data_IF_704675187346
#
_entry.id   IF_704675187346
#
_cell.length_a   1.000
_cell.length_b   1.000
_cell.length_c   1.000
_cell.angle_alpha   90.00
_cell.angle_beta   90.00
_cell.angle_gamma   90.00
#
_symmetry.space_group_name_H-M   'P 1'
#
loop_
_entity.id
_entity.type
_entity.pdbx_description
1 polymer ?
#
# COMPACT_ATOMS: atom_id res chain seq x y z
N UNK A 1 17.65 24.08 12.66
CA UNK A 1 18.07 23.00 11.98
C UNK A 1 16.36 22.14 11.95
N UNK A 2 15.66 21.66 11.04
CA UNK A 2 14.55 20.89 11.25
C UNK A 2 15.03 19.40 11.94
N UNK A 3 13.75 18.89 12.38
CA UNK A 3 13.91 17.66 13.28
C UNK A 3 14.08 16.48 12.37
N UNK A 4 14.57 15.25 12.36
CA UNK A 4 14.26 13.91 11.56
C UNK A 4 12.79 13.69 11.76
N UNK A 5 13.01 12.82 11.18
CA UNK A 5 11.53 11.93 10.97
C UNK A 5 11.03 11.38 12.52
N UNK A 6 12.47 10.72 12.79
CA UNK A 6 12.41 10.12 14.00
C UNK A 6 12.32 10.72 14.80
N UNK A 7 12.95 11.53 15.48
CA UNK A 7 12.91 12.98 16.42
C UNK A 7 11.15 13.10 16.92
N UNK A 8 11.03 13.22 15.37
CA UNK A 8 9.17 14.05 15.62
C UNK A 8 8.22 12.55 15.84
N UNK A 9 8.64 11.56 15.65
CA UNK A 9 8.04 10.43 15.94
C UNK A 9 7.83 9.97 17.23
N UNK A 10 8.80 10.50 18.22
CA UNK A 10 9.45 9.80 19.48
C UNK A 10 9.12 11.40 20.37
N UNK A 11 8.68 11.74 20.05
CA UNK A 11 8.77 13.16 20.56
C UNK A 11 6.90 13.41 20.50
N UNK A 12 6.10 12.05 19.63
CA UNK A 12 4.49 12.65 19.25
C UNK A 12 3.96 12.03 20.92
N UNK A 13 2.84 13.02 21.32
CA UNK A 13 2.19 12.33 22.62
C UNK A 13 1.14 11.45 22.00
N UNK A 14 1.13 10.23 21.87
CA UNK A 14 -0.28 9.27 21.35
C UNK A 14 -1.23 9.26 22.40
N UNK A 15 -2.07 8.89 21.72
CA UNK A 15 -3.54 8.85 22.43
C UNK A 15 -3.80 6.88 22.64
N UNK A 16 -4.07 6.28 23.62
CA UNK A 16 -4.43 5.24 23.70
C UNK A 16 -5.51 4.64 22.28
N UNK A 17 -4.69 3.69 21.80
CA UNK A 17 -5.57 3.15 20.56
C UNK A 17 -7.48 3.32 20.53
N UNK A 18 -7.49 2.75 21.72
CA UNK A 18 -9.22 2.61 21.80
C UNK A 18 -10.05 4.01 22.02
N UNK A 19 -9.44 4.76 22.18
CA UNK A 19 -9.84 6.91 22.07
C UNK A 19 -9.68 6.92 20.52
N UNK A 20 -8.41 6.39 20.05
CA UNK A 20 -8.83 7.07 18.88
C UNK A 20 -9.68 6.09 17.83
N UNK A 21 -10.19 4.61 17.98
CA UNK A 21 -10.90 3.97 17.53
C UNK A 21 -12.11 4.18 18.07
N UNK A 22 -12.82 4.85 19.48
CA UNK A 22 -13.90 5.22 19.78
C UNK A 22 -14.46 6.44 19.42
N UNK A 23 -13.64 7.54 18.44
CA UNK A 23 -14.07 8.47 17.96
C UNK A 23 -15.01 8.20 16.48
N UNK A 24 -14.30 6.91 15.93
CA UNK A 24 -14.94 6.34 14.95
C UNK A 24 -15.87 5.51 15.06
N UNK A 25 -16.83 5.44 16.29
CA UNK A 25 -17.57 4.38 16.59
C UNK A 25 -17.00 3.00 16.62
N UNK A 26 -15.77 2.41 16.99
CA UNK A 26 -15.23 1.33 17.10
C UNK A 26 -15.22 0.79 18.54
N UNK A 27 -15.79 0.14 19.09
CA UNK A 27 -16.24 -0.45 20.62
C UNK A 27 -14.74 -1.09 21.13
N UNK A 28 -14.71 -1.03 22.32
CA UNK A 28 -13.38 -1.74 22.70
C UNK A 28 -13.21 -3.50 22.84
N UNK A 29 -14.23 -3.82 22.72
CA UNK A 29 -14.59 -5.46 22.42
C UNK A 29 -14.41 -5.76 20.92
N UNK A 30 -14.12 -4.55 20.31
CA UNK A 30 -14.24 -5.07 18.76
C UNK A 30 -12.74 -4.63 18.32
N UNK A 31 -11.70 -4.75 19.61
CA UNK A 31 -10.37 -4.25 19.05
C UNK A 31 -9.35 -5.22 20.10
N UNK A 32 -8.41 -5.61 19.22
CA UNK A 32 -7.61 -7.13 19.51
C UNK A 32 -6.39 -5.97 20.02
N UNK A 33 -5.93 -5.84 20.98
CA UNK A 33 -4.72 -5.23 21.30
C UNK A 33 -3.71 -5.48 21.31
N UNK A 34 -2.52 -4.76 20.71
CA UNK A 34 -1.40 -5.07 20.70
C UNK A 34 -0.51 -3.84 21.54
N UNK A 35 -0.46 -3.60 22.83
CA UNK A 35 -0.54 -2.93 23.89
C UNK A 35 -1.14 -1.44 23.67
N UNK A 36 -0.87 -0.37 23.74
CA UNK A 36 -1.65 0.64 23.90
C UNK A 36 -1.59 1.99 22.95
N UNK A 37 -1.17 1.37 21.39
CA UNK A 37 -1.08 2.69 20.84
C UNK A 37 -1.61 1.44 19.05
N UNK A 38 -1.46 0.48 19.00
CA UNK A 38 -2.32 -0.75 18.24
C UNK A 38 -2.90 -1.58 18.28
N UNK A 39 -3.56 -2.29 17.63
CA UNK A 39 -4.94 -2.96 17.45
C UNK A 39 -5.50 -3.57 16.95
N UNK A 40 -5.72 -4.67 16.08
CA UNK A 40 -6.44 -5.47 15.04
C UNK A 40 -8.06 -4.99 15.74
N UNK A 41 -8.29 -5.34 13.76
CA UNK A 41 -10.15 -5.15 14.18
C UNK A 41 -10.66 -6.06 14.14
N UNK A 42 -11.65 -6.38 14.59
CA UNK A 42 -11.88 -7.96 14.86
C UNK A 42 -13.05 -7.96 13.72
N UNK A 43 -13.56 -9.28 13.55
CA UNK A 43 -14.71 -10.11 12.31
C UNK A 43 -16.13 -9.84 12.66
N UNK A 44 -16.28 -9.63 13.83
CA UNK A 44 -17.59 -8.73 14.54
C UNK A 44 -17.29 -7.20 14.26
N UNK A 45 -16.84 -6.37 13.88
CA UNK A 45 -16.81 -5.15 13.69
C UNK A 45 -16.57 -5.71 12.12
N UNK A 46 -16.42 -5.72 11.62
CA UNK A 46 -16.50 -6.22 9.94
C UNK A 46 -18.08 -6.02 9.55
N UNK A 47 -18.78 -7.24 10.45
CA UNK A 47 -20.02 -7.93 10.47
C UNK A 47 -21.39 -6.50 10.86
N UNK A 48 -20.74 -5.84 11.83
CA UNK A 48 -21.25 -4.76 12.57
C UNK A 48 -21.52 -3.78 11.52
N UNK A 49 -20.24 -3.45 10.59
CA UNK A 49 -20.95 -2.25 9.78
C UNK A 49 -20.84 -2.38 8.80
N UNK A 50 -21.36 -3.65 8.06
CA UNK A 50 -21.18 -4.61 6.68
C UNK A 50 -22.77 -3.36 6.09
N UNK A 51 -23.11 -3.37 6.71
CA UNK A 51 -24.72 -2.44 6.39
C UNK A 51 -24.59 -0.73 6.46
N UNK A 52 -23.18 -0.50 6.56
CA UNK A 52 -23.01 1.24 6.71
C UNK A 52 -22.79 1.36 5.27
N UNK A 53 -23.47 2.69 4.88
CA UNK A 53 -23.22 3.50 3.65
C UNK A 53 -21.29 3.08 3.88
N UNK A 54 -20.67 3.23 2.30
CA UNK A 54 -19.70 3.45 2.29
C UNK A 54 -19.33 5.10 2.01
N UNK A 55 -18.25 5.42 2.43
CA UNK A 55 -18.00 6.53 1.93
C UNK A 55 -16.98 6.57 1.00
N UNK A 56 -16.40 8.07 0.97
CA UNK A 56 -15.75 8.52 -0.69
C UNK A 56 -14.55 7.87 -0.54
N UNK A 57 -13.90 7.05 -1.25
CA UNK A 57 -12.50 6.41 -1.66
C UNK A 57 -11.65 7.58 -3.00
N UNK A 58 -10.89 8.46 -1.76
CA UNK A 58 -9.33 8.85 -2.65
C UNK A 58 -8.75 8.06 -2.61
N UNK A 59 -8.38 8.02 -3.87
CA UNK A 59 -6.70 7.06 -4.20
C UNK A 59 -5.81 8.36 -4.55
N UNK A 60 -4.51 7.92 -3.97
CA UNK A 60 -3.44 8.93 -3.84
C UNK A 60 -2.26 8.03 -4.76
N UNK A 61 -1.56 8.55 -5.69
CA UNK A 61 -0.63 7.92 -6.81
C UNK A 61 0.13 8.95 -6.74
N UNK A 62 1.35 9.05 -7.94
CA UNK A 62 2.37 9.58 -8.26
C UNK A 62 2.85 9.64 -9.69
N UNK A 63 3.61 10.62 -10.13
CA UNK A 63 4.29 10.33 -11.61
C UNK A 63 5.79 9.64 -11.22
N UNK A 64 6.54 9.24 -12.31
CA UNK A 64 7.09 8.07 -12.21
C UNK A 64 7.95 7.86 -10.88
N UNK A 65 8.43 7.05 -9.99
CA UNK A 65 9.32 7.18 -9.23
C UNK A 65 10.90 7.48 -9.72
N UNK A 66 11.74 8.77 -8.65
CA UNK A 66 12.36 8.93 -8.81
C UNK A 66 13.15 9.02 -7.90
N UNK A 67 14.90 8.57 -7.55
CA UNK A 67 15.99 8.33 -6.55
C UNK A 67 15.67 9.34 -4.96
N UNK A 68 14.92 10.43 -5.51
CA UNK A 68 14.44 11.24 -3.80
C UNK A 68 12.49 10.71 -3.89
N UNK A 69 12.23 10.32 -4.31
CA UNK A 69 10.59 10.15 -3.94
C UNK A 69 10.14 11.37 -4.39
N UNK A 70 8.75 10.62 -4.10
CA UNK A 70 7.56 11.82 -4.53
C UNK A 70 6.74 12.20 -3.14
N UNK A 71 6.84 11.41 -2.52
CA UNK A 71 6.39 11.27 -1.07
C UNK A 71 4.81 11.25 -0.92
N UNK A 72 4.18 9.83 -1.36
CA UNK A 72 2.52 9.81 -1.53
C UNK A 72 2.40 9.64 -0.19
N UNK A 73 3.17 8.73 1.00
CA UNK A 73 2.18 8.23 2.04
C UNK A 73 2.28 9.68 2.79
N UNK A 74 3.45 10.62 3.03
CA UNK A 74 3.44 11.52 3.44
C UNK A 74 2.15 12.81 2.95
N UNK A 75 1.97 12.73 2.07
CA UNK A 75 0.57 13.43 1.21
C UNK A 75 -0.54 13.01 1.73
N UNK A 76 -0.88 11.76 1.36
CA UNK A 76 -1.60 10.70 2.18
C UNK A 76 -2.34 11.01 3.62
N UNK A 77 -1.18 10.96 4.55
CA UNK A 77 -1.23 11.21 6.17
C UNK A 77 -1.87 12.58 6.14
N UNK A 78 -0.93 13.54 4.96
CA UNK A 78 -1.19 15.21 5.31
C UNK A 78 -2.60 15.69 4.93
N UNK A 79 -3.04 14.52 4.05
CA UNK A 79 -3.98 15.20 3.33
C UNK A 79 -5.64 14.64 4.70
N UNK A 80 -5.53 13.00 4.65
CA UNK A 80 -6.04 12.58 6.12
C UNK A 80 -6.22 13.69 7.30
N UNK A 81 -4.95 14.15 7.53
CA UNK A 81 -4.85 15.00 8.74
C UNK A 81 -5.81 16.24 8.47
N UNK A 82 -5.94 17.27 7.17
CA UNK A 82 -6.00 18.03 6.69
C UNK A 82 -8.03 17.94 6.60
N UNK A 83 -8.39 17.01 6.24
CA UNK A 83 -9.59 16.73 5.79
C UNK A 83 -10.44 16.26 7.33
N UNK A 84 -9.83 15.84 8.58
CA UNK A 84 -10.19 15.84 9.61
C UNK A 84 -10.13 17.29 10.26
N UNK A 85 -9.56 18.29 10.23
CA UNK A 85 -9.28 19.80 10.81
C UNK A 85 -10.55 20.38 9.96
N UNK A 86 -10.67 20.32 8.42
CA UNK A 86 -11.95 20.53 8.29
C UNK A 86 -13.53 20.05 8.38
N UNK A 87 -13.02 18.85 10.09
CA UNK A 87 -14.47 18.39 10.44
C UNK A 87 -15.05 17.10 9.32
N UNK A 88 -14.24 17.22 8.81
CA UNK A 88 -14.47 15.63 7.75
C UNK A 88 -14.09 14.53 8.49
N UNK A 89 -15.04 13.35 9.19
CA UNK A 89 -14.35 12.18 9.42
C UNK A 89 -13.83 11.47 8.33
N UNK A 90 -12.65 11.20 8.37
CA UNK A 90 -11.23 10.69 7.63
C UNK A 90 -10.56 9.40 8.16
N UNK A 91 -10.61 8.27 7.39
CA UNK A 91 -9.46 7.56 8.12
C UNK A 91 -8.35 7.58 6.78
N UNK A 92 -7.28 7.26 7.13
CA UNK A 92 -5.97 6.83 6.37
C UNK A 92 -6.59 5.07 6.20
N UNK A 93 -6.13 4.78 4.82
CA UNK A 93 -6.10 3.25 5.16
C UNK A 93 -4.49 2.36 4.08
N UNK A 94 -3.56 2.20 4.45
CA UNK A 94 -2.06 2.29 3.84
C UNK A 94 -1.61 0.88 4.18
N UNK A 95 -0.81 0.62 3.36
CA UNK A 95 0.20 -0.43 3.44
C UNK A 95 1.29 -0.60 4.72
N UNK A 96 1.24 -1.41 5.06
CA UNK A 96 2.72 -2.21 6.52
C UNK A 96 3.98 -1.93 5.22
N UNK A 97 4.99 -1.67 5.89
CA UNK A 97 6.54 -1.14 5.11
C UNK A 97 7.00 -3.17 5.74
N UNK A 98 7.35 -3.03 4.61
CA UNK A 98 8.74 -4.43 4.89
C UNK A 98 9.95 -3.64 5.08
N UNK A 99 10.61 -4.72 6.06
CA UNK A 99 11.91 -4.59 6.56
C UNK A 99 13.12 -4.34 5.72
N UNK A 100 12.92 -5.56 4.54
CA UNK A 100 14.51 -4.83 3.65
C UNK A 100 14.16 -3.62 3.07
N UNK A 101 12.75 -2.97 2.23
CA UNK A 101 13.08 -1.54 2.33
C UNK A 101 13.48 -0.49 3.55
N UNK A 102 13.30 -0.93 5.08
CA UNK A 102 13.58 0.01 6.04
C UNK A 102 14.93 0.27 6.14
N UNK A 103 15.61 -1.18 5.86
CA UNK A 103 17.11 -1.34 5.65
C UNK A 103 17.90 -0.78 4.48
N UNK A 104 17.35 -0.62 4.12
CA UNK A 104 17.66 -0.15 2.90
C UNK A 104 17.69 1.68 2.10
N UNK A 105 18.25 1.82 0.93
CA UNK A 105 18.33 2.94 0.92
C UNK A 105 16.40 3.96 0.84
N UNK A 106 15.32 2.98 0.76
CA UNK A 106 14.27 3.70 0.94
C UNK A 106 14.00 4.32 2.62
N UNK A 107 14.68 3.35 3.01
CA UNK A 107 14.01 4.08 4.73
C UNK A 107 12.55 3.29 4.98
N UNK A 108 12.58 3.58 6.21
CA UNK A 108 11.02 3.49 6.83
C UNK A 108 9.58 4.22 5.81
N UNK A 109 8.86 3.56 5.98
CA UNK A 109 7.59 4.14 5.11
C UNK A 109 5.99 4.27 5.72
N UNK A 110 6.63 5.22 7.24
CA UNK A 110 5.55 5.66 7.85
C UNK A 110 5.03 7.34 7.69
N UNK A 111 5.34 7.53 6.75
CA UNK A 111 5.33 8.87 6.14
C UNK A 111 6.45 9.82 6.80
N UNK A 112 6.52 11.23 6.47
CA UNK A 112 7.23 11.51 6.76
C UNK A 112 7.38 13.24 7.18
N UNK A 113 8.45 14.02 8.30
CA UNK A 113 7.94 15.27 8.99
C UNK A 113 7.05 15.15 9.94
N UNK A 114 5.73 16.10 9.89
CA UNK A 114 4.93 16.17 10.94
C UNK A 114 3.60 14.92 9.98
N UNK A 115 3.53 14.30 9.11
CA UNK A 115 2.75 13.67 8.48
C UNK A 115 2.90 12.35 8.71
N UNK A 116 3.16 11.84 9.90
CA UNK A 116 3.31 10.38 10.27
C UNK A 116 2.28 9.49 10.39
N UNK A 117 2.60 8.22 10.47
CA UNK A 117 1.80 7.04 11.14
C UNK A 117 2.44 6.29 12.47
N UNK A 118 2.41 6.51 13.87
CA UNK A 118 2.64 6.53 15.01
C UNK A 118 1.91 4.97 15.66
N UNK A 119 2.91 4.32 16.30
CA UNK A 119 4.39 3.99 16.88
C UNK A 119 4.92 4.20 15.27
N UNK A 120 6.10 4.58 14.71
CA UNK A 120 6.68 4.66 13.60
C UNK A 120 7.82 3.30 13.71
N UNK A 121 8.39 3.29 14.75
CA UNK A 121 9.39 1.92 15.11
C UNK A 121 8.76 0.66 15.00
N UNK A 122 7.61 0.18 15.72
CA UNK A 122 6.97 -0.82 15.86
C UNK A 122 6.38 -0.90 14.29
N UNK A 123 5.95 0.22 13.62
CA UNK A 123 5.19 -0.39 12.24
C UNK A 123 6.34 -0.54 11.20
N UNK A 124 7.17 0.04 11.17
CA UNK A 124 8.73 -0.24 10.33
C UNK A 124 9.49 -1.51 10.87
N UNK A 125 9.37 -1.97 11.80
CA UNK A 125 9.84 -3.69 12.30
C UNK A 125 8.62 -4.59 12.02
N UNK A 126 8.17 -4.74 13.32
CA UNK A 126 7.86 -6.07 13.20
C UNK A 126 5.94 -5.74 13.21
N UNK A 127 5.75 -4.42 13.60
CA UNK A 127 4.31 -4.17 14.06
C UNK A 127 3.59 -5.07 14.71
N UNK A 128 2.81 -5.49 13.91
CA UNK A 128 1.61 -7.03 15.25
C UNK A 128 1.83 -8.42 14.29
N UNK A 129 2.80 -8.92 13.88
CA UNK A 129 3.62 -9.90 13.12
C UNK A 129 2.96 -10.30 11.97
N UNK A 130 2.34 -10.06 11.06
CA UNK A 130 1.69 -10.06 9.50
C UNK A 130 2.58 -10.52 8.97
N UNK A 131 3.72 -9.76 9.15
CA UNK A 131 4.65 -10.36 7.72
C UNK A 131 5.38 -11.60 8.48
N UNK A 132 5.65 -11.32 9.52
CA UNK A 132 6.27 -13.34 10.00
C UNK A 132 5.27 -14.59 10.01
N UNK A 133 3.78 -14.05 9.79
CA UNK A 133 3.10 -15.03 10.15
C UNK A 133 2.93 -15.28 8.34
N UNK A 134 3.55 -14.86 7.33
CA UNK A 134 2.96 -14.53 5.87
C UNK A 134 4.75 -15.33 5.52
N UNK A 135 5.58 -14.70 6.37
CA UNK A 135 7.03 -15.58 5.62
C UNK A 135 6.95 -17.31 6.62
N UNK A 136 6.05 -17.59 7.64
CA UNK A 136 5.75 -18.69 7.96
C UNK A 136 5.32 -19.68 7.17
N UNK A 137 4.05 -18.92 7.29
CA UNK A 137 3.23 -19.90 6.01
C UNK A 137 3.73 -20.22 4.72
N UNK A 138 4.21 -19.05 4.42
CA UNK A 138 5.17 -19.38 2.48
C UNK A 138 5.93 -20.77 2.91
N UNK A 139 7.20 -20.36 4.09
CA UNK A 139 7.99 -21.46 4.45
C UNK A 139 7.59 -22.54 4.65
N UNK A 140 6.72 -22.73 5.17
CA UNK A 140 5.73 -24.18 5.62
C UNK A 140 5.33 -24.58 4.57
N UNK A 141 4.83 -24.30 3.40
CA UNK A 141 4.45 -24.66 1.88
C UNK A 141 5.67 -25.06 1.09
N UNK A 142 6.86 -24.43 1.17
CA UNK A 142 7.86 -24.92 0.68
C UNK A 142 8.62 -26.02 1.58
N UNK A 143 8.36 -26.24 3.00
CA UNK A 143 8.91 -27.29 3.88
C UNK A 143 8.36 -28.88 3.44
N UNK A 144 6.78 -28.34 3.15
CA UNK A 144 5.88 -29.79 2.98
C UNK A 144 5.73 -30.37 1.61
N UNK A 145 6.38 -29.01 0.89
CA UNK A 145 6.55 -29.34 -0.81
C UNK A 145 7.77 -30.88 -0.62
N UNK A 146 8.74 -30.29 -0.28
CA UNK A 146 10.22 -31.09 -0.07
C UNK A 146 10.12 -32.43 0.73
N UNK A 147 9.29 -32.12 2.10
CA UNK A 147 8.93 -33.66 2.67
C UNK A 147 8.37 -34.33 2.07
N UNK A 148 6.94 -33.94 0.97
CA UNK A 148 6.35 -34.77 0.25
C UNK A 148 7.37 -35.46 -1.06
N UNK A 149 8.19 -34.49 -1.88
CA UNK A 149 9.29 -34.88 -2.73
C UNK A 149 10.41 -36.58 -1.75
N UNK A 150 10.62 -36.20 -0.92
CA UNK A 150 11.44 -36.85 0.33
C UNK A 150 10.63 -38.49 0.82
N UNK A 151 9.48 -38.37 0.99
CA UNK A 151 8.90 -39.20 1.28
C UNK A 151 8.35 -40.26 0.43
N UNK A 152 8.47 -40.24 -0.74
CA UNK A 152 8.03 -41.13 -1.56
C UNK A 152 6.95 -40.39 -2.67
N UNK A 153 7.06 -39.07 -3.09
CA UNK A 153 6.89 -38.25 -4.14
C UNK A 153 5.61 -38.56 -5.12
N UNK A 154 4.55 -39.19 -4.13
CA UNK A 154 3.06 -39.61 -4.78
C UNK A 154 2.59 -38.77 -5.58
N UNK A 155 2.41 -37.34 -5.62
CA UNK A 155 2.21 -36.97 -6.42
C UNK A 155 3.12 -36.45 -8.26
N UNK A 156 4.16 -37.54 -7.77
CA UNK A 156 4.98 -37.53 -9.05
C UNK A 156 5.71 -36.15 -9.75
N UNK A 157 6.15 -35.03 -8.48
CA UNK A 157 6.20 -33.73 -8.95
C UNK A 157 7.79 -33.85 -9.65
N UNK A 158 7.71 -33.09 -10.32
CA UNK A 158 9.09 -33.43 -11.44
C UNK A 158 10.34 -31.88 -10.16
N UNK A 159 10.97 -32.30 -9.64
CA UNK A 159 11.50 -31.90 -9.08
C UNK A 159 12.57 -30.37 -10.06
N UNK A 160 12.77 -30.55 -11.19
CA UNK A 160 13.34 -29.48 -12.08
C UNK A 160 12.12 -28.68 -12.22
N UNK A 161 10.65 -28.85 -11.64
CA UNK A 161 9.72 -28.02 -12.29
C UNK A 161 9.21 -27.43 -11.27
N UNK A 162 9.87 -27.59 -10.30
CA UNK A 162 9.06 -26.66 -8.58
C UNK A 162 9.24 -24.96 -9.35
N UNK A 163 7.96 -24.52 -8.58
CA UNK A 163 8.19 -23.16 -9.15
C UNK A 163 7.67 -22.43 -8.16
N UNK A 164 6.71 -23.03 -6.38
CA UNK A 164 7.95 -22.24 -5.20
C UNK A 164 8.79 -22.31 -5.02
N UNK A 165 8.55 -20.76 -4.40
CA UNK A 165 10.05 -20.21 -3.96
C UNK A 165 9.83 -20.30 -2.35
N UNK A 166 11.16 -19.95 -1.38
CA UNK A 166 10.88 -19.37 -0.01
C UNK A 166 11.26 -17.95 -0.28
N UNK A 167 11.22 -17.42 0.94
CA UNK A 167 10.55 -15.96 1.25
C UNK A 167 11.20 -15.62 2.82
N UNK A 168 12.15 -14.38 2.84
CA UNK A 168 12.45 -13.53 3.90
C UNK A 168 12.29 -12.43 3.67
N UNK A 169 11.68 -11.67 5.15
CA UNK A 169 11.53 -10.22 4.79
C UNK A 169 12.48 -9.01 5.02
N UNK A 170 13.42 -9.53 4.06
CA UNK A 170 15.05 -8.85 3.75
C UNK A 170 15.76 -8.70 1.86
N UNK A 171 15.89 -7.87 1.56
CA UNK A 171 16.71 -7.40 0.61
C UNK A 171 17.82 -8.61 0.80
N UNK A 172 18.56 -9.77 0.06
CA UNK A 172 19.31 -10.61 0.58
C UNK A 172 19.93 -11.27 -1.39
N UNK A 173 20.59 -10.59 -1.94
CA UNK A 173 20.77 -11.37 -3.19
C UNK A 173 21.47 -11.96 -2.97
N UNK A 174 22.19 -12.80 -1.97
CA UNK A 174 22.93 -13.93 -2.34
C UNK A 174 21.94 -15.23 -2.27
N UNK A 175 20.54 -15.01 -1.65
CA UNK A 175 20.05 -16.00 -2.01
C UNK A 175 19.01 -16.00 -2.70
N UNK A 176 19.33 -14.91 -4.19
CA UNK A 176 18.52 -15.48 -4.95
C UNK A 176 18.79 -16.85 -6.33
N UNK A 177 19.65 -17.55 -5.84
CA UNK A 177 20.03 -18.73 -6.40
C UNK A 177 20.39 -19.42 -5.87
N UNK A 178 19.84 -20.39 -4.88
CA UNK A 178 20.43 -21.86 -4.04
C UNK A 178 20.52 -22.89 -4.19
N UNK A 179 21.61 -23.63 -4.05
CA UNK A 179 21.00 -25.45 -3.65
C UNK A 179 20.61 -25.55 -2.77
N UNK A 180 19.32 -26.32 -2.19
CA UNK A 180 19.17 -27.11 -1.33
C UNK A 180 19.41 -28.68 -1.04
N UNK A 181 18.71 -28.94 -0.13
CA UNK A 181 18.84 -30.98 -0.14
C UNK A 181 20.27 -31.20 0.00
N UNK A 182 21.19 -30.43 0.29
CA UNK A 182 22.96 -31.07 0.19
C UNK A 182 23.31 -31.92 1.20
N UNK A 183 23.73 -32.85 1.17
CA UNK A 183 24.18 -33.68 2.83
C UNK A 183 23.83 -35.48 2.36
N UNK A 184 23.68 -35.35 3.48
CA UNK A 184 22.92 -37.21 3.61
C UNK A 184 21.61 -37.08 2.98
N UNK A 185 21.22 -38.64 2.36
CA UNK A 185 19.75 -38.77 2.32
C UNK A 185 19.01 -38.48 2.72
N UNK A 186 19.11 -37.77 3.87
CA UNK A 186 17.91 -37.57 4.91
C UNK A 186 17.44 -35.88 4.66
N UNK A 187 18.74 -35.39 4.33
CA UNK A 187 18.81 -33.86 4.42
C UNK A 187 17.58 -33.52 3.01
N UNK A 188 17.47 -34.48 1.93
CA UNK A 188 16.54 -33.92 1.00
C UNK A 188 16.89 -34.12 -0.45
N UNK A 189 15.90 -33.93 -1.32
CA UNK A 189 16.70 -34.02 -2.77
C UNK A 189 17.14 -32.94 -3.21
N UNK A 190 18.35 -32.81 -3.74
CA UNK A 190 19.07 -31.78 -4.26
C UNK A 190 18.24 -31.41 -5.66
N UNK A 191 18.06 -29.75 -5.08
CA UNK A 191 17.72 -28.62 -6.51
C UNK A 191 17.87 -27.77 -6.50
N UNK A 192 17.82 -26.65 -7.58
CA UNK A 192 17.75 -25.32 -7.36
C UNK A 192 16.56 -24.36 -6.01
N UNK A 193 16.35 -23.79 -5.92
CA UNK A 193 15.72 -23.14 -5.00
C UNK A 193 16.25 -21.65 -4.96
N UNK A 194 15.56 -20.68 -4.44
CA UNK A 194 15.89 -19.12 -4.40
C UNK A 194 14.68 -18.77 -3.08
N UNK A 195 15.07 -17.78 -2.33
CA UNK A 195 14.50 -16.72 -1.60
C UNK A 195 14.07 -15.50 -2.35
N UNK A 196 12.41 -15.33 -2.28
CA UNK A 196 12.01 -13.83 -2.22
C UNK A 196 11.67 -12.91 -1.26
N UNK A 197 11.52 -11.76 -1.15
CA UNK A 197 11.42 -11.06 -0.16
C UNK A 197 9.68 -11.30 -0.06
N UNK A 198 9.42 -11.32 1.57
CA UNK A 198 8.07 -11.68 1.75
C UNK A 198 7.00 -10.39 1.00
N UNK A 199 6.98 -9.35 0.84
CA UNK A 199 5.85 -8.89 0.15
C UNK A 199 6.01 -8.87 -1.23
N UNK A 200 7.20 -9.77 -2.06
CA UNK A 200 6.40 -10.17 -3.48
C UNK A 200 6.18 -11.95 -3.30
N UNK A 201 5.84 -12.60 -1.82
CA UNK A 201 5.29 -13.66 -2.08
C UNK A 201 3.51 -13.62 -2.54
N UNK A 202 3.23 -14.80 -3.19
CA UNK A 202 2.14 -14.99 -3.32
C UNK A 202 1.17 -14.82 -2.26
N UNK A 203 1.49 -15.29 -0.90
CA UNK A 203 0.94 -15.05 -0.27
C UNK A 203 0.07 -14.04 0.21
N UNK A 204 1.46 -13.33 0.25
CA UNK A 204 1.23 -11.95 0.58
C UNK A 204 0.08 -10.97 -0.40
N UNK A 205 -0.12 -11.56 -1.74
CA UNK A 205 -0.84 -10.70 -3.08
C UNK A 205 -2.17 -11.69 -2.47
N UNK A 206 -2.26 -13.04 -2.46
CA UNK A 206 -3.84 -13.79 -1.66
C UNK A 206 -4.00 -12.99 -0.52
N UNK A 207 -3.24 -13.05 0.38
CA UNK A 207 -4.00 -12.20 2.45
C UNK A 207 -4.93 -10.95 1.69
N UNK A 208 -3.89 -9.69 0.89
CA UNK A 208 -4.49 -8.65 0.68
C UNK A 208 -5.76 -8.83 -0.83
N UNK A 209 -5.60 -9.78 -1.06
CA UNK A 209 -7.11 -9.71 -2.09
C UNK A 209 -8.41 -10.26 -0.91
N UNK A 210 -7.86 -11.50 -0.25
CA UNK A 210 -8.93 -12.24 0.52
C UNK A 210 -10.12 -11.48 0.89
N UNK A 211 -11.28 -11.87 1.07
CA UNK A 211 -12.08 -11.14 1.73
C UNK A 211 -12.50 -11.72 3.46
N UNK A 212 -12.21 -12.62 3.57
CA UNK A 212 -12.77 -13.25 4.49
C UNK A 212 -11.53 -15.12 4.84
N UNK A 213 -11.78 -15.73 5.97
CA UNK A 213 -10.77 -16.81 5.96
C UNK A 213 -11.13 -18.07 4.97
N UNK A 214 -12.33 -18.34 4.62
CA UNK A 214 -13.42 -18.86 3.59
C UNK A 214 -12.43 -18.44 2.13
N UNK A 215 -12.23 -17.35 1.84
CA UNK A 215 -11.77 -16.76 0.61
C UNK A 215 -10.33 -16.86 0.66
N UNK A 216 -9.77 -16.95 1.42
CA UNK A 216 -8.30 -17.23 2.07
C UNK A 216 -7.96 -18.18 1.65
N UNK A 217 -8.56 -19.66 2.24
CA UNK A 217 -8.32 -20.93 2.35
C UNK A 217 -8.53 -20.80 0.82
N UNK A 218 -9.95 -20.89 0.30
CA UNK A 218 -9.90 -21.38 -1.89
C UNK A 218 -8.58 -20.70 -1.75
N UNK A 219 -7.96 -19.13 -2.24
CA UNK A 219 -6.67 -19.00 -2.58
C UNK A 219 -5.89 -20.22 -2.36
N UNK A 220 -5.48 -19.95 -1.34
CA UNK A 220 -4.46 -20.88 -0.74
C UNK A 220 -4.50 -22.05 -1.21
N UNK A 221 -5.42 -22.64 -1.25
CA UNK A 221 -5.52 -24.23 -2.14
C UNK A 221 -5.41 -24.15 -3.68
N UNK A 222 -5.11 -23.22 -4.36
CA UNK A 222 -5.50 -23.33 -5.45
C UNK A 222 -3.98 -22.58 -5.89
N UNK A 223 -2.68 -22.28 -4.77
CA UNK A 223 -1.49 -21.95 -5.27
C UNK A 223 -0.68 -23.23 -5.90
N UNK A 224 -0.46 -22.98 -6.88
CA UNK A 224 0.96 -23.81 -7.82
C UNK A 224 1.72 -24.17 -7.62
N UNK A 225 2.47 -24.91 -6.99
CA UNK A 225 3.57 -25.60 -6.10
C UNK A 225 4.53 -25.48 -7.23
N UNK A 226 4.66 -26.74 -7.93
CA UNK A 226 5.36 -27.30 -9.18
C UNK A 226 4.31 -28.25 -10.15
N UNK A 227 4.95 -28.74 -11.25
CA UNK A 227 4.34 -29.61 -12.16
C UNK A 227 5.08 -31.18 -12.04
N UNK A 228 4.27 -31.72 -12.43
CA UNK A 228 4.20 -33.65 -12.01
C UNK A 228 4.94 -33.74 -13.52
N UNK A 229 5.48 -34.80 -13.56
CA UNK A 229 6.54 -35.65 -14.62
C UNK A 229 5.09 -35.83 -16.42
N UNK A 230 4.10 -35.27 -15.63
CA UNK A 230 2.62 -35.30 -16.53
C UNK A 230 2.91 -34.05 -17.45
N UNK A 231 3.39 -32.96 -16.64
CA UNK A 231 3.16 -31.20 -16.76
C UNK A 231 1.79 -31.07 -16.43
N UNK A 232 1.23 -32.04 -15.40
CA UNK A 232 -0.01 -31.32 -15.15
C UNK A 232 0.39 -30.40 -13.54
N UNK A 233 -0.35 -29.33 -12.98
CA UNK A 233 0.01 -28.35 -11.89
C UNK A 233 -0.32 -28.90 -10.62
N UNK A 234 0.46 -29.15 -9.98
CA UNK A 234 0.32 -29.29 -8.50
C UNK A 234 0.21 -28.32 -7.47
N UNK A 235 -0.78 -28.50 -6.61
CA UNK A 235 -1.46 -27.40 -5.91
C UNK A 235 -0.95 -27.47 -4.39
N UNK A 236 -1.27 -26.35 -3.90
CA UNK A 236 -0.94 -26.27 -1.88
C UNK A 236 -2.43 -27.47 -1.43
N UNK A 237 -3.16 -27.30 -2.18
CA UNK A 237 -4.71 -28.27 -2.01
C UNK A 237 -4.42 -29.48 -2.16
N UNK A 238 -3.19 -29.76 -2.90
CA UNK A 238 -2.77 -32.08 -3.13
C UNK A 238 -2.01 -31.95 -2.30
N UNK A 239 -0.67 -30.72 -1.60
CA UNK A 239 -0.19 -31.12 -0.72
C UNK A 239 -0.40 -31.13 0.97
N UNK A 240 -2.20 -31.38 0.62
CA UNK A 240 -3.20 -30.85 2.07
C UNK A 240 -2.60 -29.74 3.19
N UNK A 241 -1.98 -28.67 2.21
CA UNK A 241 -1.51 -27.51 3.44
C UNK A 241 -1.87 -26.73 3.77
N UNK A 242 -3.02 -26.62 3.18
CA UNK A 242 -3.66 -25.38 3.14
C UNK A 242 -4.59 -25.05 4.53
N UNK A 243 -4.77 -25.99 5.23
CA UNK A 243 -5.46 -25.99 7.16
C UNK A 243 -4.26 -25.10 7.98
N UNK A 244 -3.56 -25.85 7.91
CA UNK A 244 -2.06 -25.35 8.50
C UNK A 244 -1.67 -23.55 7.93
N UNK A 245 -1.34 -23.02 6.71
CA UNK A 245 -1.13 -21.92 6.29
C UNK A 245 -2.08 -21.17 6.81
N UNK A 246 -3.38 -21.23 6.52
CA UNK A 246 -4.53 -20.70 7.21
C UNK A 246 -4.34 -20.55 8.89
N UNK A 247 -4.42 -21.00 9.73
CA UNK A 247 -3.88 -21.25 10.72
C UNK A 247 -3.18 -20.47 11.27
N UNK A 248 -1.21 -20.47 10.61
CA UNK A 248 -0.45 -19.16 10.64
C UNK A 248 -1.18 -17.89 10.46
N UNK A 249 -2.02 -17.63 9.64
CA UNK A 249 -2.63 -16.76 9.02
C UNK A 249 -3.71 -16.00 9.36
N UNK A 250 -4.52 -16.68 10.66
CA UNK A 250 -5.96 -16.37 11.37
C UNK A 250 -6.06 -14.90 12.17
N UNK A 251 -4.36 -14.65 12.42
CA UNK A 251 -4.09 -13.28 13.07
C UNK A 251 -4.11 -12.05 11.97
N UNK A 252 -3.16 -12.50 10.68
CA UNK A 252 -2.65 -11.75 9.91
C UNK A 252 -3.49 -11.30 8.94
N UNK A 253 -5.16 -12.05 8.69
CA UNK A 253 -6.04 -11.35 8.23
C UNK A 253 -6.67 -10.51 8.45
N UNK A 254 -6.73 -9.83 9.84
CA UNK A 254 -7.21 -8.85 10.28
C UNK A 254 -6.33 -7.42 10.12
N UNK A 255 -7.01 -6.80 9.65
CA UNK A 255 -6.49 -4.94 9.37
C UNK A 255 -6.10 -4.57 10.79
N UNK A 256 -5.44 -3.66 10.84
CA UNK A 256 -4.65 -3.09 12.09
C UNK A 256 -5.19 -2.05 12.16
N UNK A 257 -4.96 -1.29 13.64
CA UNK A 257 -5.65 0.17 12.85
C UNK A 257 -4.35 0.64 14.75
N UNK A 258 -3.79 2.33 13.55
CA UNK A 258 -3.22 2.85 14.38
C UNK A 258 -3.37 4.37 14.30
N UNK A 259 -2.50 5.36 14.81
CA UNK A 259 -3.46 6.90 14.87
C UNK A 259 -1.87 7.81 13.94
N UNK A 260 -2.29 8.99 13.46
CA UNK A 260 -1.48 9.78 12.50
C UNK A 260 -0.62 10.58 13.82
N UNK A 261 0.03 11.48 13.64
CA UNK A 261 0.94 12.20 14.77
C UNK A 261 -0.53 13.18 15.56
N UNK A 262 -1.64 13.67 14.60
CA UNK A 262 -2.26 14.55 14.88
C UNK A 262 -3.77 13.55 15.53
N UNK A 263 -3.32 12.30 15.40
CA UNK A 263 -4.79 11.72 16.96
C UNK A 263 -5.41 10.75 15.87
N UNK A 264 -5.60 11.28 14.50
CA UNK A 264 -6.62 10.51 13.44
C UNK A 264 -6.56 8.62 13.05
N UNK A 265 -7.28 8.05 12.60
CA UNK A 265 -7.00 6.48 12.80
C UNK A 265 -6.74 6.76 11.80
N UNK A 266 -5.37 5.28 11.17
CA UNK A 266 -4.81 4.67 9.95
C UNK A 266 -5.32 3.35 10.10
N UNK A 267 -5.39 2.99 9.39
CA UNK A 267 -5.66 1.27 8.72
C UNK A 267 -4.70 0.80 8.17
N UNK A 268 -3.61 0.08 9.03
CA UNK A 268 -2.51 -0.50 8.05
C UNK A 268 -2.71 -1.91 8.07
N UNK A 269 -2.77 -2.40 6.80
CA UNK A 269 -2.31 -3.84 6.21
C UNK A 269 -2.25 -4.18 4.90
N UNK A 270 -1.27 -4.98 5.01
CA UNK A 270 -0.38 -5.51 4.03
C UNK A 270 0.41 -4.96 3.16
N UNK A 271 1.47 -5.44 2.22
CA UNK A 271 2.18 -4.03 1.95
C UNK A 271 2.79 -5.46 0.56
N UNK A 272 1.72 -5.54 -0.29
CA UNK A 272 2.53 -6.24 -1.95
C UNK A 272 2.89 -5.30 -2.66
N UNK A 273 4.37 -5.66 -2.92
CA UNK A 273 4.74 -4.73 -4.09
C UNK A 273 4.16 -4.58 -5.29
N UNK A 274 4.01 -3.51 -5.96
CA UNK A 274 3.31 -3.00 -6.91
C UNK A 274 3.91 -3.59 -8.37
N UNK A 275 5.85 -3.83 -8.32
CA UNK A 275 6.15 -4.58 -9.68
C UNK A 275 5.87 -5.59 -9.74
N UNK A 276 5.29 -6.53 -8.80
CA UNK A 276 5.25 -7.46 -8.56
C UNK A 276 3.76 -8.37 -8.47
N UNK A 277 2.95 -7.67 -7.72
CA UNK A 277 1.32 -7.90 -6.88
C UNK A 277 0.95 -6.58 -7.40
N UNK A 278 -0.05 -6.37 -6.57
CA UNK A 278 -0.88 -5.50 -6.98
C UNK A 278 -0.97 -3.90 -6.48
N UNK A 279 -0.10 -3.93 -5.54
CA UNK A 279 0.63 -2.52 -4.72
C UNK A 279 0.09 -1.80 -4.24
N UNK A 280 -1.08 -1.91 -3.29
CA UNK A 280 -1.93 -1.14 -2.46
C UNK A 280 -2.61 -2.12 -0.99
N UNK A 281 -2.94 -1.63 -0.27
CA UNK A 281 -3.21 -2.33 0.77
C UNK A 281 -4.66 -3.46 0.97
N UNK A 282 -4.62 -3.75 2.11
CA UNK A 282 -5.68 -4.94 1.73
C UNK A 282 -7.29 -4.33 1.24
N UNK A 283 -8.51 -5.46 0.55
CA UNK A 283 -9.12 -5.12 -0.06
C UNK A 283 -10.59 -4.72 1.40
N UNK A 284 -9.81 -5.94 2.45
CA UNK A 284 -10.54 -5.84 4.09
C UNK A 284 -10.64 -4.37 4.42
N UNK A 285 -8.67 -3.94 5.02
CA UNK A 285 -8.94 -2.55 5.08
C UNK A 285 -9.25 -1.64 4.88
N UNK A 286 -9.32 -1.65 3.07
CA UNK A 286 -10.44 -0.27 2.57
C UNK A 286 -11.58 -0.53 3.04
N UNK A 287 -12.31 -1.52 2.58
CA UNK A 287 -13.71 -1.87 2.85
C UNK A 287 -14.04 -1.19 4.68
N UNK A 288 -13.24 -1.98 5.31
CA UNK A 288 -13.52 -1.82 6.92
C UNK A 288 -13.65 -0.07 6.83
N UNK A 289 -12.37 0.30 6.26
CA UNK A 289 -12.31 2.14 6.52
C UNK A 289 -13.91 2.75 5.25
N UNK A 290 -14.12 2.18 4.42
CA UNK A 290 -15.28 3.00 3.94
C UNK A 290 -16.79 2.58 4.86
N UNK A 291 -16.42 1.81 5.45
CA UNK A 291 -17.99 1.12 6.55
C UNK A 291 -17.89 2.66 7.57
N UNK A 292 -16.95 3.01 8.20
CA UNK A 292 -16.05 3.56 9.23
C UNK A 292 -16.08 5.07 9.13
N UNK A 293 -16.06 5.85 7.72
CA UNK A 293 -15.67 7.26 7.80
C UNK A 293 -16.22 7.79 6.70
N UNK A 294 -16.69 9.30 6.19
CA UNK A 294 -17.20 9.33 5.72
C UNK A 294 -16.30 9.81 4.30
N UNK A 295 -14.56 10.02 4.12
CA UNK A 295 -13.53 9.83 3.71
C UNK A 295 -12.69 8.65 3.74
N UNK A 296 -11.83 8.10 2.66
CA UNK A 296 -11.24 6.92 3.07
C UNK A 296 -9.86 7.81 2.11
N UNK A 297 -8.40 7.82 2.59
CA UNK A 297 -7.46 8.03 1.89
C UNK A 297 -6.49 6.75 1.72
N UNK A 298 -6.40 6.40 0.50
CA UNK A 298 -5.39 5.41 0.08
C UNK A 298 -4.53 5.61 -0.76
N UNK A 299 -3.33 4.20 -0.70
CA UNK A 299 -1.99 4.92 -1.84
C UNK A 299 -1.89 4.00 -2.42
N UNK A 300 -1.45 3.87 -3.64
CA UNK A 300 -0.74 2.88 -4.72
C UNK A 300 0.64 3.16 -4.84
N UNK A 301 1.06 2.09 -4.91
CA UNK A 301 3.03 2.07 -4.97
C UNK A 301 3.18 2.68 -6.42
N UNK A 302 4.33 2.80 -6.39
CA UNK A 302 5.23 3.60 -7.93
C UNK A 302 4.19 4.53 -8.71
N UNK A 303 4.23 4.92 -9.84
CA UNK A 303 3.71 5.90 -10.53
C UNK A 303 2.56 5.65 -10.84
N UNK A 304 1.28 6.01 -11.10
CA UNK A 304 0.05 5.92 -11.90
C UNK A 304 -0.04 5.22 -13.38
N UNK A 305 1.27 4.93 -13.62
CA UNK A 305 1.27 4.05 -14.70
C UNK A 305 1.37 2.52 -14.62
N UNK A 306 1.58 2.38 -12.98
CA UNK A 306 1.80 0.67 -12.69
C UNK A 306 0.81 0.25 -11.36
N UNK A 307 0.77 1.35 -10.35
CA UNK A 307 -0.09 0.92 -8.97
C UNK A 307 -0.97 1.32 -9.11
N UNK A 308 -1.12 2.38 -9.08
CA UNK A 308 -2.76 3.44 -9.72
C UNK A 308 -3.68 2.47 -10.89
N UNK A 309 -3.02 2.10 -11.78
CA UNK A 309 -3.48 1.05 -12.87
C UNK A 309 -3.71 -0.45 -12.39
N UNK A 310 -2.45 -1.17 -11.42
CA UNK A 310 -3.18 -2.37 -10.87
C UNK A 310 -4.12 -2.16 -9.59
N UNK A 311 -4.24 -1.32 -9.09
CA UNK A 311 -5.14 -0.69 -8.02
C UNK A 311 -6.66 -0.75 -9.05
N UNK A 312 -6.82 -0.22 -9.56
CA UNK A 312 -8.03 0.10 -10.52
C UNK A 312 -8.44 -1.56 -11.50
N UNK A 313 -7.33 -1.49 -12.23
CA UNK A 313 -7.69 -3.47 -12.65
C UNK A 313 -7.44 -4.50 -12.14
N UNK A 314 -7.20 -4.50 -11.23
CA UNK A 314 -7.18 -5.62 -10.42
C UNK A 314 -8.06 -5.41 -9.04
N UNK A 315 -7.42 -3.91 -8.21
CA UNK A 315 -8.11 -4.23 -6.56
C UNK A 315 -9.89 -4.00 -6.71
N UNK A 316 -10.01 -2.76 -7.63
CA UNK A 316 -10.79 -2.67 -7.86
C UNK A 316 -12.17 -3.31 -9.17
N UNK A 317 -11.51 -3.78 -10.45
CA UNK A 317 -12.45 -5.13 -10.56
C UNK A 317 -12.79 -6.02 -9.77
N UNK A 318 -11.79 -6.41 -9.01
CA UNK A 318 -12.44 -8.12 -7.93
C UNK A 318 -13.14 -7.75 -7.06
N UNK A 319 -13.33 -6.18 -6.85
CA UNK A 319 -14.07 -5.75 -5.35
C UNK A 319 -14.90 -5.24 -5.29
N UNK A 320 -15.39 -4.54 -6.59
CA UNK A 320 -16.35 -3.30 -7.00
C UNK A 320 -16.31 -2.14 -6.12
N UNK A 321 -15.15 -1.87 -5.95
CA UNK A 321 -14.20 -0.91 -5.22
C UNK A 321 -13.98 0.02 -6.59
N UNK A 322 -14.16 1.63 -6.38
CA UNK A 322 -14.38 2.50 -7.46
C UNK A 322 -13.57 3.62 -6.72
N UNK A 323 -12.82 4.31 -6.94
CA UNK A 323 -12.42 5.80 -6.23
C UNK A 323 -13.31 7.06 -7.00
N UNK A 324 -13.33 7.58 -5.46
CA UNK A 324 -14.33 9.22 -5.80
C UNK A 324 -13.33 10.33 -6.74
N UNK A 325 -12.37 10.34 -6.12
CA UNK A 325 -11.40 11.07 -6.67
C UNK A 325 -9.83 10.48 -6.47
N UNK A 326 -8.89 10.92 -7.73
CA UNK A 326 -7.59 10.62 -7.57
C UNK A 326 -6.79 11.70 -7.16
N UNK A 327 -5.81 11.75 -6.51
CA UNK A 327 -4.72 12.79 -5.90
C UNK A 327 -3.37 12.70 -6.83
N UNK A 328 -3.15 13.16 -7.68
CA UNK A 328 -1.70 13.23 -8.24
C UNK A 328 -0.19 13.66 -8.06
N UNK A 329 0.71 12.79 -6.73
CA UNK A 329 1.58 13.50 -6.44
C UNK A 329 2.64 14.20 -7.48
N UNK A 330 3.24 15.45 -7.60
CA UNK A 330 4.56 15.35 -8.24
C UNK A 330 5.32 16.48 -7.27
N UNK A 331 6.66 16.27 -7.94
CA UNK A 331 7.10 17.45 -6.87
C UNK A 331 8.22 17.87 -8.14
N UNK A 332 9.28 19.51 -7.91
CA UNK A 332 9.89 19.95 -8.93
C UNK A 332 11.18 19.22 -9.27
N UNK A 333 11.69 18.76 -8.20
CA UNK A 333 13.13 17.52 -8.44
C UNK A 333 12.72 16.21 -9.33
N UNK A 334 11.61 15.52 -9.39
CA UNK A 334 11.17 15.05 -9.94
C UNK A 334 10.96 15.07 -11.39
N UNK A 335 10.25 16.47 -11.63
CA UNK A 335 10.15 16.62 -13.02
C UNK A 335 11.31 17.31 -13.64
N UNK A 336 11.99 18.04 -13.00
CA UNK A 336 13.71 18.17 -13.33
C UNK A 336 14.69 17.04 -13.64
N UNK A 337 14.23 16.08 -12.42
CA UNK A 337 15.41 14.75 -13.24
C UNK A 337 14.32 13.96 -14.48
N UNK A 338 12.96 14.09 -14.52
CA UNK A 338 12.41 13.75 -16.31
C UNK A 338 12.64 14.31 -17.17
N UNK A 339 13.35 16.17 -16.88
CA UNK A 339 14.10 16.94 -17.75
C UNK A 339 14.96 16.54 -18.19
N UNK A 340 15.97 15.55 -17.65
CA UNK A 340 17.00 15.16 -17.72
C UNK A 340 18.30 16.06 -16.69
N UNK A 341 17.72 16.84 -15.78
CA UNK A 341 18.51 17.55 -14.61
C UNK A 341 19.40 16.17 -13.79
N UNK A 342 20.66 16.28 -13.71
CA UNK A 342 21.56 15.11 -12.65
C UNK A 342 21.23 15.52 -11.45
N UNK A 343 20.76 14.36 -10.52
CA UNK A 343 20.69 14.06 -9.24
C UNK A 343 21.07 15.42 -8.33
N UNK A 344 22.59 15.49 -8.64
CA UNK A 344 23.64 16.25 -8.13
C UNK A 344 22.64 18.40 -8.05
N UNK A 345 22.29 18.31 -8.97
CA UNK A 345 21.63 19.54 -9.28
C UNK A 345 20.22 19.88 -9.24
N UNK A 346 19.56 19.09 -8.62
CA UNK A 346 18.08 19.28 -8.50
C UNK A 346 17.40 20.26 -7.64
N UNK A 347 18.56 20.83 -6.39
CA UNK A 347 18.16 21.93 -5.66
C UNK A 347 17.67 23.27 -6.83
N UNK A 348 18.93 22.99 -7.69
CA UNK A 348 19.06 24.44 -8.71
C UNK A 348 17.69 25.26 -9.32
N UNK A 349 17.01 26.20 -9.45
CA UNK A 349 16.07 26.91 -10.19
C UNK A 349 16.31 26.09 -11.77
N UNK A 350 15.25 25.30 -12.54
CA UNK A 350 15.80 25.45 -13.63
C UNK A 350 14.48 25.10 -14.60
N UNK A 351 13.70 26.57 -15.13
CA UNK A 351 12.78 25.93 -15.83
C UNK A 351 12.46 25.13 -16.70
N UNK A 352 13.69 24.95 -17.48
CA UNK A 352 13.85 24.81 -18.99
C UNK A 352 13.82 22.86 -19.04
N UNK A 353 14.76 22.52 -17.79
CA UNK A 353 14.20 21.26 -17.91
C UNK A 353 13.04 21.18 -16.97
N UNK A 354 12.24 21.71 -16.20
CA UNK A 354 10.78 21.25 -15.76
C UNK A 354 9.74 21.44 -17.05
N UNK A 355 9.97 22.22 -18.10
CA UNK A 355 9.36 22.58 -19.15
C UNK A 355 9.57 21.02 -20.01
N UNK A 356 10.78 19.90 -20.14
CA UNK A 356 11.03 19.27 -20.87
C UNK A 356 10.53 17.96 -19.86
N UNK A 357 10.05 18.21 -18.42
CA UNK A 357 9.71 17.23 -17.96
C UNK A 357 8.22 17.07 -17.14
N UNK A 358 7.76 18.06 -18.07
CA UNK A 358 5.92 18.23 -17.20
C UNK A 358 5.29 16.83 -18.17
N UNK A 359 5.62 16.89 -19.44
CA UNK A 359 4.99 15.47 -20.35
C UNK A 359 4.73 14.22 -19.69
N UNK A 360 5.85 13.63 -18.51
CA UNK A 360 5.52 12.66 -17.20
C UNK A 360 4.27 13.18 -17.18
N UNK A 361 3.89 14.69 -16.43
CA UNK A 361 2.87 14.23 -15.33
C UNK A 361 1.71 14.60 -16.36
N UNK A 362 1.52 15.07 -17.70
CA UNK A 362 0.71 15.17 -18.29
C UNK A 362 -0.03 13.97 -18.58
N UNK A 363 0.88 12.98 -18.75
CA UNK A 363 0.61 11.52 -19.48
C UNK A 363 -0.09 11.20 -18.34
N UNK A 364 0.17 11.21 -16.70
CA UNK A 364 0.04 10.09 -15.61
C UNK A 364 -1.87 10.70 -15.45
N UNK A 365 -1.68 12.55 -15.63
CA UNK A 365 -3.35 12.88 -15.87
C UNK A 365 -4.26 12.51 -16.63
N UNK A 366 -3.64 12.31 -18.10
CA UNK A 366 -4.67 11.49 -19.20
C UNK A 366 -4.62 10.00 -19.34
N UNK A 367 -3.42 9.35 -18.37
CA UNK A 367 -3.93 7.96 -17.94
C UNK A 367 -5.04 7.58 -17.15
N UNK A 368 -5.28 8.88 -15.85
CA UNK A 368 -6.21 8.76 -14.90
C UNK A 368 -7.81 9.24 -15.06
N UNK A 369 -7.53 9.99 -16.22
CA UNK A 369 -8.68 10.57 -16.60
C UNK A 369 -9.71 9.45 -17.69
N UNK A 370 -8.56 8.46 -18.01
CA UNK A 370 -8.85 7.30 -19.56
C UNK A 370 -10.00 6.45 -18.64
N UNK A 371 -9.66 6.38 -17.40
CA UNK A 371 -10.35 5.53 -16.14
C UNK A 371 -11.77 6.00 -15.56
N UNK A 372 -11.96 7.36 -16.19
CA UNK A 372 -13.31 8.14 -15.75
C UNK A 372 -12.96 9.14 -14.99
N UNK A 373 -11.94 8.68 -13.95
CA UNK A 373 -11.65 9.36 -12.58
C UNK A 373 -11.28 11.48 -12.72
N UNK A 374 -11.74 11.46 -11.67
CA UNK A 374 -11.34 13.36 -11.81
C UNK A 374 -9.93 13.55 -10.66
N UNK A 375 -9.05 13.93 -11.73
CA UNK A 375 -8.01 13.80 -10.48
C UNK A 375 -7.37 15.63 -10.50
N UNK A 376 -7.18 15.64 -8.73
CA UNK A 376 -6.77 16.60 -8.43
C UNK A 376 -4.93 16.39 -8.38
N UNK A 377 -3.69 17.16 -9.14
CA UNK A 377 -2.73 17.43 -8.89
C UNK A 377 -2.13 18.53 -7.54
N UNK A 378 -1.52 17.37 -7.22
CA UNK A 378 -0.32 17.89 -5.81
C UNK A 378 1.15 18.03 -6.09
N UNK A 379 1.70 19.30 -5.53
CA UNK A 379 2.78 19.62 -5.42
C UNK A 379 3.39 19.53 -4.59
N UNK A 380 4.12 18.40 -3.82
CA UNK A 380 4.88 18.35 -2.44
C UNK A 380 6.07 19.32 -2.75
N UNK A 381 5.83 20.45 -1.75
CA UNK A 381 7.01 21.55 -2.34
C UNK A 381 8.06 21.11 -0.95
N UNK A 382 9.48 21.66 -1.44
CA UNK A 382 10.82 21.52 -0.80
C UNK A 382 11.30 22.61 -0.61
N UNK A 383 11.71 22.94 0.62
CA UNK A 383 12.52 24.11 0.80
C UNK A 383 13.36 24.57 -0.32
N UNK A 384 13.40 23.93 -1.20
CA UNK A 384 14.71 24.38 -2.32
C UNK A 384 13.92 25.17 -3.59
N UNK A 385 12.50 24.59 -3.52
CA UNK A 385 11.87 25.09 -4.87
C UNK A 385 11.33 26.06 -4.95
N UNK A 386 11.85 26.68 -6.12
CA UNK A 386 10.83 28.66 -5.83
C UNK A 386 9.81 28.36 -6.41
N UNK A 387 9.70 29.79 -6.59
CA UNK A 387 7.80 30.67 -6.73
C UNK A 387 7.95 30.14 -8.65
N UNK A 388 8.92 30.51 -9.00
CA UNK A 388 8.88 30.34 -10.64
C UNK A 388 8.54 29.32 -11.10
N UNK A 389 8.99 27.90 -10.05
CA UNK A 389 8.78 26.00 -10.62
C UNK A 389 7.48 26.56 -9.87
N UNK A 390 6.74 26.83 -8.89
CA UNK A 390 5.60 26.18 -8.49
C UNK A 390 4.67 26.77 -9.77
N UNK A 391 4.32 28.18 -10.03
CA UNK A 391 4.05 28.81 -10.47
C UNK A 391 3.61 28.09 -11.97
N UNK A 392 5.05 28.08 -12.95
CA UNK A 392 4.88 27.19 -14.13
C UNK A 392 4.38 25.62 -13.78
N UNK A 393 4.49 25.06 -12.93
CA UNK A 393 3.51 23.79 -12.57
C UNK A 393 1.88 24.21 -12.41
N UNK A 394 1.49 25.37 -11.59
CA UNK A 394 0.54 25.35 -11.73
C UNK A 394 -0.51 25.92 -12.48
N UNK A 395 -0.03 26.67 -13.04
CA UNK A 395 -0.30 27.16 -14.70
C UNK A 395 -0.73 26.31 -15.53
N UNK A 396 0.12 25.18 -15.71
CA UNK A 396 0.44 24.05 -17.05
C UNK A 396 -0.92 23.37 -16.27
N UNK A 397 -0.87 23.10 -15.29
CA UNK A 397 -2.03 21.62 -14.84
C UNK A 397 -2.90 22.22 -14.85
N UNK A 398 -3.49 23.93 -14.37
CA UNK A 398 -4.59 24.15 -14.49
C UNK A 398 -5.18 24.67 -16.26
N UNK A 399 -4.29 24.97 -16.55
CA UNK A 399 -4.65 25.05 -18.06
C UNK A 399 -5.00 23.41 -19.13
N UNK A 400 -4.80 22.04 -18.20
CA UNK A 400 -5.34 21.63 -18.23
C UNK A 400 -6.69 20.73 -18.09
N UNK A 401 -7.09 21.73 -17.50
CA UNK A 401 -8.34 21.92 -16.85
C UNK A 401 -8.51 21.16 -15.58
N UNK A 402 -7.25 20.26 -14.86
CA UNK A 402 -7.04 19.92 -14.08
C UNK A 402 -7.18 21.10 -12.16
N UNK A 403 -8.09 20.78 -11.08
CA UNK A 403 -7.37 21.36 -9.98
C UNK A 403 -6.04 21.06 -9.36
N UNK A 404 -5.50 22.05 -8.93
CA UNK A 404 -3.94 22.18 -8.55
C UNK A 404 -3.99 23.08 -7.00
N UNK A 405 -2.81 22.04 -6.24
CA UNK A 405 -2.92 22.39 -4.69
C UNK A 405 -1.18 22.51 -4.50
N UNK A 406 -0.83 23.13 -3.68
CA UNK A 406 0.32 23.29 -3.15
C UNK A 406 0.58 22.48 -1.57
N UNK A 407 0.93 21.69 -1.31
CA UNK A 407 0.94 20.56 -0.10
C UNK A 407 2.46 20.72 0.12
N UNK A 408 2.49 21.40 1.76
CA UNK A 408 3.07 21.65 2.65
C UNK A 408 3.16 20.61 3.94
N UNK A 409 2.79 19.22 3.63
CA UNK A 409 2.22 18.56 4.78
C UNK A 409 3.55 17.95 5.62
N UNK A 410 4.56 17.87 5.12
CA UNK A 410 5.71 16.92 5.52
C UNK A 410 6.45 18.30 6.74
N UNK A 411 6.09 19.72 6.47
CA UNK A 411 6.65 20.25 7.54
C UNK A 411 5.24 21.03 8.11
N UNK A 412 4.64 21.12 8.02
CA UNK A 412 3.17 21.71 8.81
C UNK A 412 1.71 20.57 8.96
N UNK A 413 2.17 19.11 9.00
CA UNK A 413 1.11 18.25 9.46
C UNK A 413 -0.12 18.62 8.66
N UNK A 414 -1.11 18.39 9.05
CA UNK A 414 -2.53 18.47 7.78
C UNK A 414 -2.98 19.97 8.02
N UNK A 415 -2.25 21.05 8.90
CA UNK A 415 -2.46 22.32 7.92
C UNK A 415 -1.79 22.70 6.66
N UNK A 416 -1.00 21.86 6.59
CA UNK A 416 -0.25 22.26 4.86
C UNK A 416 -0.78 21.12 4.21
N UNK A 417 -1.67 21.06 4.23
CA UNK A 417 -2.49 19.97 3.42
C UNK A 417 -4.11 21.02 3.42
N UNK A 418 -4.09 22.14 4.00
CA UNK A 418 -5.72 22.44 3.71
C UNK A 418 -6.22 22.16 2.80
N UNK A 419 -5.46 23.33 1.46
CA UNK A 419 -5.27 23.65 0.62
C UNK A 419 -6.03 22.69 -0.60
N UNK A 420 -5.37 21.28 -0.79
CA UNK A 420 -5.64 19.82 -1.16
C UNK A 420 -6.80 19.44 -0.45
N UNK A 421 -7.21 19.18 0.79
CA UNK A 421 -8.57 19.16 0.91
C UNK A 421 -9.15 19.63 0.54
N UNK A 422 -9.25 20.88 0.11
CA UNK A 422 -10.44 21.59 -0.11
C UNK A 422 -10.70 21.47 -1.86
N UNK A 423 -9.49 21.41 -2.43
CA UNK A 423 -9.88 21.42 -3.76
C UNK A 423 -10.07 19.32 -4.28
N UNK A 424 -9.71 18.60 -3.27
CA UNK A 424 -10.29 17.48 -3.03
C UNK A 424 -11.83 17.26 -3.23
N UNK A 425 -12.40 18.18 -1.83
CA UNK A 425 -13.72 17.86 -1.66
C UNK A 425 -14.02 18.59 -2.50
N UNK A 426 -14.17 19.84 -3.28
CA UNK A 426 -14.85 20.04 -4.06
C UNK A 426 -14.87 19.49 -5.78
N UNK A 427 -13.83 18.69 -5.88
CA UNK A 427 -13.50 17.90 -6.91
C UNK A 427 -15.18 16.68 -6.57
N UNK A 428 -14.89 16.04 -5.47
CA UNK A 428 -15.96 15.13 -4.84
C UNK A 428 -17.36 15.42 -5.28
N UNK A 429 -17.69 17.14 -5.39
CA UNK A 429 -18.94 17.00 -5.51
C UNK A 429 -19.77 17.48 -6.73
N UNK A 430 -18.33 17.26 -7.71
CA UNK A 430 -18.68 17.09 -9.47
C UNK A 430 -18.74 15.41 -9.90
N UNK A 431 -18.66 15.12 -8.78
CA UNK A 431 -18.67 13.41 -9.31
C UNK A 431 -20.48 12.61 -8.79
N UNK A 432 -21.73 13.90 -8.23
CA UNK A 432 -22.70 13.36 -8.37
C UNK A 432 -23.10 13.02 -9.54
N UNK A 433 -23.61 11.89 -9.91
CA UNK A 433 -24.43 11.96 -11.28
C UNK A 433 -25.42 12.99 -11.13
N UNK A 434 -25.50 13.75 -12.24
CA UNK A 434 -26.86 14.44 -12.25
C UNK A 434 -27.64 13.40 -12.87
N UNK A 435 -29.14 14.28 -12.74
CA UNK A 435 -30.29 13.09 -12.86
C UNK A 435 -30.76 13.43 -14.04
N UNK A 436 -29.61 14.19 -15.29
CA UNK A 436 -29.57 14.07 -16.51
C UNK A 436 -28.59 12.76 -16.88
N UNK A 437 -27.59 12.31 -16.31
CA UNK A 437 -26.67 11.25 -16.75
C UNK A 437 -27.51 10.01 -17.04
N UNK A 438 -28.11 9.58 -15.82
CA UNK A 438 -29.01 8.64 -15.83
C UNK A 438 -30.82 8.68 -17.40
N UNK A 439 -30.50 9.50 -17.82
CA UNK A 439 -31.75 9.67 -18.77
C UNK A 439 -30.89 9.11 -20.03
N UNK A 440 -29.51 9.36 -20.09
CA UNK A 440 -28.37 8.69 -21.66
C UNK A 440 -28.24 7.48 -21.49
N UNK A 441 -28.58 6.76 -20.61
CA UNK A 441 -27.67 5.28 -20.34
C UNK A 441 -29.43 4.25 -20.43
N UNK A 442 -30.41 4.73 -20.86
CA UNK A 442 -31.91 3.72 -21.43
C UNK A 442 -31.99 3.85 -22.66
#
# INVERSE_FOLDING_TARGET
>A
MFKSDIEIAQEAKMSHIRDIAGRFGIAEDELEFYGKYKAKLTDELEKRVAGNKDGKLILVTAINPTPAGEGKTTISIGLTEALNKLGKKTMAALREPSLGPCFGIKGGAAGGGYSQVVPMEDLNLHFTGDFHAITSANNLLAALLDNHIQQGNELQIDTRQVVWKRCLDMNDRVLRNIVVGLGAKADGVVREDHFVITVASEIMAILCLATDMADLKKRLSEIIVAYNYAGEPVTAGDLHATGAMAALLKDAIKPNIIQTLEGNPAIVHGGPFANIAHGCNSVRATKMALKLSDYVVTEAGFGADLGAEKFLDIKCRKTGLRPDAVVIVATVKALKYNGGVKKENLSEENLEALKAGIVNLDKHIENMQNFGLNVVVTLNAFATDTEAEHNFIKEHVEGMGCEFALARVWEKGGEGGIELANKVLNCLLYTSPSPRDYAASR
#
